data_IF_243177803778
#
_entry.id   IF_243177803778
#
_cell.length_a   1.000
_cell.length_b   1.000
_cell.length_c   1.000
_cell.angle_alpha   90.00
_cell.angle_beta   90.00
_cell.angle_gamma   90.00
#
_symmetry.space_group_name_H-M   'P 1'
#
loop_
_entity.id
_entity.type
_entity.pdbx_description
1 polymer ?
#
# COMPACT_ATOMS: atom_id res chain seq x y z
N UNK A 1 -22.46 -79.64 8.54
CA UNK A 1 -21.85 -78.43 8.22
C UNK A 1 -22.27 -76.95 7.94
N UNK A 2 -23.33 -76.73 9.22
CA UNK A 2 -23.62 -75.57 9.44
C UNK A 2 -23.21 -74.63 10.83
N UNK A 3 -23.09 -75.42 11.97
CA UNK A 3 -22.77 -75.38 13.64
C UNK A 3 -21.72 -75.13 14.31
N UNK A 4 -20.53 -74.79 13.59
CA UNK A 4 -19.29 -74.73 13.76
C UNK A 4 -18.58 -73.21 12.95
N UNK A 5 -19.09 -72.52 11.86
CA UNK A 5 -19.00 -71.81 11.89
C UNK A 5 -19.56 -70.77 12.79
N UNK A 6 -20.83 -71.20 13.22
CA UNK A 6 -21.12 -69.50 13.84
C UNK A 6 -20.45 -69.24 15.94
N UNK A 7 -19.61 -69.88 15.78
CA UNK A 7 -19.17 -69.93 17.27
C UNK A 7 -17.75 -69.26 16.99
N UNK A 8 -17.09 -69.11 16.17
CA UNK A 8 -16.06 -68.23 15.71
C UNK A 8 -16.17 -67.21 15.27
N UNK A 9 -17.37 -66.78 15.20
CA UNK A 9 -17.62 -65.26 14.26
C UNK A 9 -18.01 -64.94 16.20
N UNK A 10 -18.83 -65.13 17.24
CA UNK A 10 -18.96 -64.98 18.40
C UNK A 10 -18.24 -64.41 19.41
N UNK A 11 -16.89 -64.98 19.11
CA UNK A 11 -15.54 -64.82 20.52
C UNK A 11 -15.04 -63.46 19.88
N UNK A 12 -14.90 -63.40 18.26
CA UNK A 12 -13.71 -62.13 18.06
C UNK A 12 -14.93 -60.86 18.21
N UNK A 13 -16.03 -60.84 18.69
CA UNK A 13 -16.93 -60.19 18.94
C UNK A 13 -17.08 -59.74 20.12
N UNK A 14 -16.86 -60.41 21.08
CA UNK A 14 -17.18 -60.26 22.59
C UNK A 14 -15.48 -59.67 23.06
N UNK A 15 -14.67 -59.78 22.10
CA UNK A 15 -13.14 -59.31 22.89
C UNK A 15 -13.26 -57.57 22.02
N UNK A 16 -13.44 -57.66 21.39
CA UNK A 16 -13.57 -55.96 20.80
C UNK A 16 -14.77 -55.48 21.33
N UNK A 17 -15.95 -55.62 21.99
CA UNK A 17 -16.99 -55.00 22.83
C UNK A 17 -15.68 -54.84 24.53
N UNK A 18 -15.28 -55.50 24.92
CA UNK A 18 -14.65 -55.86 26.07
C UNK A 18 -13.56 -54.33 26.07
N UNK A 19 -12.73 -54.12 24.93
CA UNK A 19 -12.03 -53.31 25.29
C UNK A 19 -12.10 -51.96 24.65
N UNK A 20 -13.70 -52.02 24.24
CA UNK A 20 -14.10 -50.36 23.78
C UNK A 20 -15.12 -50.17 25.00
N UNK A 21 -15.08 -50.96 26.35
CA UNK A 21 -15.90 -50.21 27.48
C UNK A 21 -15.26 -50.23 28.67
N UNK A 22 -13.54 -50.20 28.30
CA UNK A 22 -12.72 -49.86 29.10
C UNK A 22 -12.25 -48.11 29.83
N UNK A 23 -12.90 -47.06 28.99
CA UNK A 23 -12.28 -45.70 28.86
C UNK A 23 -12.92 -44.94 29.20
N UNK A 24 -14.51 -45.32 29.33
CA UNK A 24 -15.70 -44.44 29.57
C UNK A 24 -16.17 -45.08 31.07
N UNK A 25 -15.77 -44.71 31.98
CA UNK A 25 -16.16 -44.43 33.03
C UNK A 25 -15.51 -44.72 34.46
N UNK A 26 -14.77 -43.67 35.08
CA UNK A 26 -14.43 -43.57 36.44
C UNK A 26 -14.52 -41.75 36.47
N UNK A 27 -15.78 -41.75 36.52
CA UNK A 27 -16.41 -40.65 37.78
C UNK A 27 -17.10 -41.16 39.34
N UNK A 28 -16.29 -41.04 39.85
CA UNK A 28 -16.75 -41.41 41.54
C UNK A 28 -15.47 -40.99 42.69
N UNK A 29 -15.75 -39.85 43.19
CA UNK A 29 -15.32 -38.97 44.15
C UNK A 29 -14.70 -39.81 45.14
N UNK A 30 -13.32 -39.78 45.89
CA UNK A 30 -13.40 -39.14 46.70
C UNK A 30 -11.97 -38.37 47.19
N UNK A 31 -12.26 -37.71 48.11
CA UNK A 31 -11.30 -36.34 48.81
C UNK A 31 -10.21 -37.17 49.15
N UNK A 32 -8.90 -35.93 48.18
CA UNK A 32 -7.46 -35.85 49.06
C UNK A 32 -6.80 -34.69 48.06
N UNK A 33 -6.86 -33.80 49.09
CA UNK A 33 -6.46 -32.10 48.51
C UNK A 33 -4.92 -32.62 48.13
N UNK A 34 -4.53 -32.16 46.75
CA UNK A 34 -3.56 -31.60 46.31
C UNK A 34 -3.84 -31.05 44.81
N UNK A 35 -3.58 -29.73 45.28
CA UNK A 35 -3.89 -28.84 44.26
C UNK A 35 -2.70 -28.52 42.74
N UNK A 36 -2.82 -29.04 42.41
CA UNK A 36 -1.85 -29.41 40.95
C UNK A 36 -3.27 -28.27 40.66
N UNK A 37 -2.78 -26.93 39.94
CA UNK A 37 -3.75 -26.15 38.68
C UNK A 37 -2.91 -26.42 37.72
N UNK A 38 -3.52 -27.95 37.01
CA UNK A 38 -2.82 -27.46 35.44
C UNK A 38 -3.79 -26.26 34.64
N UNK A 39 -2.81 -24.94 34.73
CA UNK A 39 -2.96 -23.77 34.03
C UNK A 39 -3.96 -24.35 32.69
N UNK A 40 -5.13 -24.34 32.44
CA UNK A 40 -5.69 -24.33 30.59
C UNK A 40 -4.62 -23.71 29.51
N UNK A 41 -4.10 -25.07 28.70
CA UNK A 41 -3.50 -24.68 27.82
C UNK A 41 -3.78 -23.04 26.90
N UNK A 42 -3.43 -21.91 26.52
CA UNK A 42 -3.68 -21.20 25.86
C UNK A 42 -4.61 -21.48 24.79
N UNK A 43 -5.71 -21.04 24.45
CA UNK A 43 -7.02 -21.43 23.24
C UNK A 43 -6.32 -20.69 21.92
N UNK A 44 -5.66 -21.38 21.04
CA UNK A 44 -5.30 -21.00 19.63
C UNK A 44 -6.35 -19.98 19.46
N UNK A 45 -5.93 -18.41 19.03
CA UNK A 45 -5.95 -17.76 18.28
C UNK A 45 -7.61 -17.95 17.22
N UNK A 46 -8.90 -18.05 17.53
CA UNK A 46 -10.00 -18.50 16.49
C UNK A 46 -9.87 -17.39 15.14
N UNK A 47 -9.86 -17.84 13.89
CA UNK A 47 -9.67 -16.73 13.02
C UNK A 47 -11.16 -15.71 13.09
N UNK A 48 -11.23 -14.35 12.99
CA UNK A 48 -12.02 -13.06 12.91
C UNK A 48 -12.18 -12.96 11.04
N UNK A 49 -13.19 -12.31 10.90
CA UNK A 49 -13.17 -12.24 9.63
C UNK A 49 -12.15 -11.32 8.76
N UNK A 50 -11.81 -9.96 9.61
CA UNK A 50 -10.52 -9.38 8.47
C UNK A 50 -9.68 -8.53 9.93
N UNK A 51 -8.41 -8.80 9.46
CA UNK A 51 -7.53 -8.32 10.49
C UNK A 51 -6.39 -7.62 9.73
N UNK A 52 -6.21 -5.91 9.63
CA UNK A 52 -6.10 -4.96 9.37
C UNK A 52 -4.34 -4.62 9.95
N UNK A 53 -3.16 -4.90 9.22
CA UNK A 53 -2.34 -4.45 9.81
C UNK A 53 -1.80 -2.70 9.03
N UNK A 54 -1.83 -1.70 9.79
CA UNK A 54 -1.26 -0.45 9.71
C UNK A 54 0.31 -0.48 10.10
N UNK A 55 0.80 -0.40 8.87
CA UNK A 55 2.57 -0.12 9.40
C UNK A 55 2.85 1.26 8.90
N UNK A 56 3.22 2.24 10.13
CA UNK A 56 4.02 3.18 9.85
C UNK A 56 5.38 3.39 10.26
N UNK A 57 6.04 3.58 8.66
CA UNK A 57 7.16 3.44 8.50
C UNK A 57 7.62 4.84 9.44
N UNK A 58 8.93 4.37 10.14
CA UNK A 58 9.42 5.31 11.22
C UNK A 58 10.12 6.51 11.21
N UNK A 59 10.65 7.58 12.16
CA UNK A 59 10.92 8.86 12.47
C UNK A 59 11.56 10.06 10.93
N UNK A 60 10.50 10.78 11.13
CA UNK A 60 10.00 11.87 10.45
C UNK A 60 10.83 12.91 11.69
N UNK A 61 12.24 13.20 12.37
CA UNK A 61 12.44 14.04 12.76
C UNK A 61 13.88 14.36 11.12
N UNK A 62 13.42 15.09 10.56
CA UNK A 62 14.44 15.39 9.89
C UNK A 62 15.89 16.39 10.07
N UNK A 63 16.81 15.73 9.66
CA UNK A 63 17.96 16.49 9.22
C UNK A 63 17.82 17.58 8.06
N UNK A 64 16.88 16.69 7.54
CA UNK A 64 16.05 17.06 6.20
C UNK A 64 14.77 18.64 6.43
N UNK A 65 13.95 18.34 8.02
CA UNK A 65 13.48 19.69 8.36
C UNK A 65 12.15 19.16 8.32
N UNK A 66 11.18 18.06 7.19
CA UNK A 66 9.98 17.53 7.02
C UNK A 66 9.80 16.99 8.47
N UNK A 67 8.47 17.12 9.28
CA UNK A 67 7.89 16.41 10.65
C UNK A 67 6.41 15.91 10.27
N UNK A 68 5.95 14.28 10.57
CA UNK A 68 5.34 14.28 10.25
C UNK A 68 5.07 13.27 11.66
N UNK A 69 5.93 13.67 12.59
CA UNK A 69 5.93 13.28 14.13
C UNK A 69 4.39 13.88 15.28
N UNK A 70 4.13 14.78 14.90
CA UNK A 70 2.43 15.24 15.03
C UNK A 70 1.40 14.06 14.13
N UNK A 71 1.67 13.75 12.81
CA UNK A 71 0.96 13.19 11.89
C UNK A 71 0.66 11.60 12.30
N UNK A 72 2.19 10.96 12.73
CA UNK A 72 1.75 9.92 13.41
C UNK A 72 0.61 9.83 14.71
N UNK A 73 0.97 10.36 15.46
CA UNK A 73 -0.28 10.79 16.78
C UNK A 73 -1.35 11.08 16.14
N UNK A 74 -1.74 11.88 15.43
CA UNK A 74 -3.04 11.98 14.64
C UNK A 74 -3.31 10.90 13.76
N UNK A 75 -2.74 10.23 13.09
CA UNK A 75 -2.89 8.76 12.27
C UNK A 75 -4.11 7.41 13.30
N UNK A 76 -3.18 7.90 14.65
CA UNK A 76 -3.44 6.66 15.62
C UNK A 76 -4.94 7.35 15.89
N UNK A 77 -5.05 7.97 16.70
CA UNK A 77 -5.80 9.04 17.59
C UNK A 77 -7.33 8.99 16.66
N UNK A 78 -7.13 9.21 15.66
CA UNK A 78 -8.11 8.80 14.19
C UNK A 78 -8.25 7.26 14.14
N UNK A 79 -7.76 6.66 13.86
CA UNK A 79 -7.75 5.06 14.19
C UNK A 79 -8.68 4.72 14.93
N UNK A 80 -8.07 5.14 16.78
CA UNK A 80 -8.46 4.94 17.61
C UNK A 80 -10.16 5.32 18.37
N UNK A 81 -10.75 6.82 17.60
CA UNK A 81 -11.78 7.56 17.41
C UNK A 81 -12.45 7.18 16.30
N UNK A 82 -12.15 6.40 14.80
CA UNK A 82 -13.25 5.96 14.27
C UNK A 82 -12.97 4.21 14.97
N UNK A 83 -12.43 3.75 15.63
CA UNK A 83 -12.96 2.30 15.66
C UNK A 83 -14.09 1.94 16.82
N UNK A 84 -14.39 0.48 16.11
CA UNK A 84 -15.81 0.25 16.89
C UNK A 84 -15.63 -1.25 17.20
N UNK A 85 -15.62 -1.70 18.34
CA UNK A 85 -15.32 -2.78 19.09
C UNK A 85 -16.86 -3.78 18.49
N UNK A 86 -17.66 -3.36 17.37
CA UNK A 86 -18.54 -4.32 16.60
C UNK A 86 -18.21 -4.54 15.45
N UNK A 87 -16.93 -4.05 14.83
CA UNK A 87 -16.37 -4.48 13.73
C UNK A 87 -15.92 -5.71 14.29
N UNK A 88 -16.34 -6.94 12.86
CA UNK A 88 -15.74 -8.56 12.77
C UNK A 88 -14.53 -7.87 12.52
N UNK A 89 -13.34 -7.73 13.08
CA UNK A 89 -12.14 -7.94 12.97
C UNK A 89 -11.09 -7.25 13.98
N UNK A 90 -9.92 -6.71 13.35
CA UNK A 90 -8.72 -6.16 14.59
C UNK A 90 -8.15 -5.19 13.39
N UNK A 91 -7.54 -3.91 14.64
CA UNK A 91 -6.69 -3.24 13.64
C UNK A 91 -5.32 -3.62 14.35
N UNK A 92 -4.19 -3.80 13.78
CA UNK A 92 -3.44 -3.36 14.29
C UNK A 92 -2.08 -2.52 13.79
N UNK A 93 -1.56 -1.77 14.68
CA UNK A 93 -1.00 -0.48 14.24
C UNK A 93 0.70 -0.78 14.82
N UNK A 94 1.82 -0.75 13.88
CA UNK A 94 2.92 -0.77 13.99
C UNK A 94 3.60 0.34 14.23
N UNK A 95 4.06 1.07 15.19
CA UNK A 95 4.99 2.39 15.09
C UNK A 95 6.13 1.93 15.37
N UNK A 96 7.33 2.68 14.92
CA UNK A 96 8.86 2.57 15.29
C UNK A 96 8.91 4.63 15.90
N UNK A 97 8.82 4.74 16.88
CA UNK A 97 8.63 5.81 17.73
C UNK A 97 9.57 6.94 17.11
N UNK A 98 8.96 8.34 16.94
CA UNK A 98 9.83 9.21 16.42
C UNK A 98 10.46 9.75 18.05
N UNK A 99 11.81 10.24 17.90
CA UNK A 99 12.15 11.04 19.16
C UNK A 99 11.18 12.02 20.38
N UNK A 100 10.37 12.55 19.37
CA UNK A 100 9.53 13.52 19.69
C UNK A 100 8.07 12.67 20.83
N UNK A 101 8.09 11.59 20.38
CA UNK A 101 6.87 10.78 20.66
C UNK A 101 7.50 9.93 22.20
N UNK A 102 7.10 10.24 22.93
CA UNK A 102 7.76 10.16 24.54
C UNK A 102 6.95 8.96 25.17
N UNK A 103 5.89 8.22 24.53
CA UNK A 103 5.11 7.59 25.43
C UNK A 103 5.74 6.51 25.24
N UNK A 104 6.40 5.57 23.96
CA UNK A 104 7.00 4.90 23.49
C UNK A 104 8.30 4.79 23.85
N UNK A 105 9.40 4.33 24.47
CA UNK A 105 10.64 4.19 24.06
C UNK A 105 11.24 3.44 22.91
N UNK A 106 10.39 2.51 22.93
CA UNK A 106 10.79 1.68 21.62
C UNK A 106 9.75 0.95 20.65
N UNK A 107 9.77 0.91 19.53
CA UNK A 107 8.84 0.39 18.60
C UNK A 107 8.06 -0.33 19.03
N UNK A 108 6.77 -0.51 18.79
CA UNK A 108 5.73 -1.14 19.50
C UNK A 108 4.68 -1.72 18.03
N UNK A 109 3.98 -2.39 18.62
CA UNK A 109 3.34 -2.93 17.64
C UNK A 109 1.61 -2.79 18.56
N UNK A 110 0.84 -2.51 18.25
CA UNK A 110 -0.54 -2.06 19.02
C UNK A 110 -1.50 -2.49 18.61
N UNK A 111 -3.08 -3.10 19.33
CA UNK A 111 -3.89 -3.49 18.76
C UNK A 111 -4.65 -1.85 19.46
N UNK A 112 -5.47 -1.59 18.18
CA UNK A 112 -6.57 -0.50 18.46
C UNK A 112 -7.38 -0.51 19.46
N UNK A 113 -7.80 -0.15 20.25
CA UNK A 113 -9.06 0.45 21.14
C UNK A 113 -9.78 1.58 20.67
N UNK A 114 -10.96 1.59 21.19
CA UNK A 114 -11.90 2.97 20.70
C UNK A 114 -11.46 3.78 22.18
N UNK A 115 -10.96 4.98 21.51
CA UNK A 115 -10.61 6.32 21.95
C UNK A 115 -10.82 7.85 21.57
N UNK A 116 -11.27 8.44 22.08
CA UNK A 116 -11.55 9.57 21.85
C UNK A 116 -10.72 10.89 22.25
N UNK A 117 -9.82 10.65 23.17
CA UNK A 117 -8.75 11.57 24.37
C UNK A 117 -7.44 11.64 23.37
N UNK A 118 -6.87 12.78 23.49
CA UNK A 118 -5.01 12.97 22.62
C UNK A 118 -4.55 11.42 22.84
N UNK A 119 -4.48 10.48 24.53
CA UNK A 119 -3.49 9.80 24.26
C UNK A 119 -3.89 8.52 23.63
N UNK A 120 -2.56 8.39 23.59
CA UNK A 120 -2.85 6.66 22.69
C UNK A 120 -3.06 5.56 23.91
N UNK A 121 -4.42 4.81 24.20
CA UNK A 121 -4.81 4.01 25.13
C UNK A 121 -4.67 2.78 24.51
N UNK A 122 -4.53 2.70 23.02
CA UNK A 122 -4.25 1.41 22.80
C UNK A 122 -3.32 0.23 23.32
N UNK A 123 -3.51 -1.27 23.25
CA UNK A 123 -3.02 -2.43 23.97
C UNK A 123 -1.42 -2.43 23.03
N UNK A 124 -0.56 -2.23 23.88
CA UNK A 124 0.53 -2.58 23.36
C UNK A 124 0.96 -4.36 23.52
N UNK A 125 0.30 -5.11 22.20
CA UNK A 125 1.05 -6.48 22.20
C UNK A 125 2.14 -6.92 22.18
N UNK A 126 2.78 -5.78 21.22
CA UNK A 126 4.15 -6.68 21.58
C UNK A 126 5.37 -4.96 21.15
N UNK A 127 6.17 -5.69 21.97
CA UNK A 127 7.56 -4.11 21.92
C UNK A 127 8.86 -5.04 21.03
N UNK A 128 9.34 -4.11 20.43
CA UNK A 128 10.61 -4.59 19.70
C UNK A 128 11.46 -3.66 19.95
N UNK A 129 13.13 -4.50 19.77
CA UNK A 129 13.84 -3.98 20.26
C UNK A 129 14.40 -3.10 19.13
N UNK A 130 15.10 -1.79 19.14
CA UNK A 130 15.01 -0.67 18.12
C UNK A 130 16.20 -1.24 17.34
N UNK A 131 15.88 -0.98 16.07
CA UNK A 131 17.18 -1.00 14.82
C UNK A 131 18.41 0.07 14.69
N UNK A 132 19.43 -0.47 14.62
CA UNK A 132 19.91 0.86 14.31
C UNK A 132 19.92 1.80 13.12
N UNK A 133 18.57 1.92 12.45
CA UNK A 133 17.90 2.93 11.59
C UNK A 133 16.55 2.79 11.55
N UNK A 134 16.64 4.23 12.23
CA UNK A 134 14.54 3.99 12.36
C UNK A 134 14.20 3.50 10.89
N UNK A 135 12.78 3.14 10.93
CA UNK A 135 12.12 2.94 9.63
C UNK A 135 12.98 1.80 8.47
N UNK A 136 13.65 0.93 9.03
CA UNK A 136 14.16 -0.49 8.75
C UNK A 136 13.70 -1.12 7.63
N UNK A 137 13.49 -1.51 6.99
CA UNK A 137 12.32 -2.54 6.18
C UNK A 137 12.98 -3.54 6.57
N UNK A 138 14.07 -4.05 7.75
CA UNK A 138 14.19 -5.72 8.45
C UNK A 138 12.73 -5.88 8.83
N UNK A 139 12.81 -4.94 9.82
CA UNK A 139 11.28 -5.17 10.80
C UNK A 139 10.17 -5.02 9.83
N UNK A 140 9.61 -5.44 8.80
CA UNK A 140 8.57 -5.60 8.12
C UNK A 140 8.28 -6.77 7.99
N UNK A 141 9.28 -7.61 7.64
CA UNK A 141 8.62 -9.35 7.43
C UNK A 141 8.34 -9.46 8.87
N UNK A 142 8.73 -9.26 10.18
CA UNK A 142 8.91 -9.51 11.37
C UNK A 142 7.19 -9.33 11.89
N UNK A 143 7.03 -7.89 11.00
CA UNK A 143 5.95 -7.61 11.99
C UNK A 143 4.74 -8.23 11.22
N UNK A 144 4.40 -8.08 9.85
CA UNK A 144 3.28 -8.51 9.51
C UNK A 144 3.04 -10.12 9.49
N UNK A 145 4.23 -11.04 10.52
CA UNK A 145 4.21 -12.05 10.44
C UNK A 145 3.59 -12.50 11.58
N UNK A 146 3.85 -11.47 12.56
CA UNK A 146 3.37 -11.30 14.14
C UNK A 146 2.06 -11.28 14.16
N UNK A 147 1.57 -10.29 13.15
CA UNK A 147 0.08 -10.01 13.44
C UNK A 147 -0.46 -11.03 12.67
N UNK A 148 -0.42 -11.74 11.46
CA UNK A 148 -1.16 -13.07 10.77
C UNK A 148 -0.62 -14.18 12.24
N UNK A 149 0.09 -14.03 13.04
CA UNK A 149 0.00 -15.13 14.10
C UNK A 149 -0.89 -14.85 15.33
N UNK A 150 -0.71 -13.29 15.86
CA UNK A 150 -1.49 -12.89 16.73
C UNK A 150 -3.01 -12.85 16.58
N UNK A 151 -3.45 -12.73 15.72
CA UNK A 151 -4.78 -12.32 15.24
C UNK A 151 -5.03 -13.56 13.63
N UNK A 152 -4.97 -14.76 13.40
CA UNK A 152 -5.26 -15.19 12.27
C UNK A 152 -7.10 -14.41 11.71
N UNK A 153 -7.02 -14.39 10.42
CA UNK A 153 -8.42 -14.14 9.90
C UNK A 153 -8.41 -14.73 8.19
N UNK A 154 -9.74 -14.49 7.89
CA UNK A 154 -10.61 -15.10 6.90
C UNK A 154 -10.09 -13.74 5.80
N UNK A 155 -10.07 -12.64 5.86
CA UNK A 155 -9.10 -12.01 5.34
C UNK A 155 -8.13 -10.55 5.97
N UNK A 156 -6.87 -9.91 4.61
CA UNK A 156 -6.54 -9.23 5.10
C UNK A 156 -6.60 -7.83 4.95
N UNK A 157 -6.30 -6.90 5.58
CA UNK A 157 -5.65 -5.42 4.73
C UNK A 157 -4.62 -5.42 5.31
N UNK A 158 -3.50 -4.30 4.50
CA UNK A 158 -2.45 -3.55 4.77
C UNK A 158 -2.43 -2.23 4.29
N UNK A 159 -2.27 -1.36 5.28
CA UNK A 159 -2.07 0.21 5.28
C UNK A 159 -0.70 0.59 5.57
N UNK A 160 0.15 1.20 4.64
CA UNK A 160 1.30 1.55 4.41
C UNK A 160 1.94 2.80 4.58
N UNK A 161 2.52 3.31 5.20
CA UNK A 161 2.12 5.12 5.82
C UNK A 161 3.78 5.75 5.83
N UNK A 162 3.95 6.53 4.88
CA UNK A 162 5.63 6.92 4.74
C UNK A 162 5.13 7.91 3.60
N UNK A 163 6.49 8.74 3.58
CA UNK A 163 6.78 9.94 2.54
C UNK A 163 6.95 8.69 0.87
N UNK A 164 6.37 9.02 0.15
CA UNK A 164 6.34 8.45 -0.93
C UNK A 164 6.88 9.28 -2.73
N UNK A 165 7.62 8.69 -3.45
CA UNK A 165 7.57 9.51 -4.92
C UNK A 165 7.63 8.88 -5.44
N UNK A 166 6.59 7.95 -5.83
CA UNK A 166 6.28 6.81 -6.63
C UNK A 166 7.72 6.30 -6.73
N UNK A 167 8.15 6.42 -8.03
CA UNK A 167 9.67 5.79 -8.53
C UNK A 167 10.64 6.99 -8.57
N UNK A 168 10.18 8.26 -8.27
CA UNK A 168 11.89 8.63 -8.44
C UNK A 168 12.83 8.50 -7.16
N UNK A 169 13.87 8.55 -7.37
CA UNK A 169 14.79 8.76 -6.15
C UNK A 169 14.49 9.63 -5.12
N UNK A 170 15.28 9.72 -4.09
CA UNK A 170 15.02 10.94 -2.94
C UNK A 170 16.70 11.43 -3.03
N UNK A 171 17.40 12.38 -2.94
CA UNK A 171 18.63 12.78 -2.08
C UNK A 171 19.26 13.44 -3.20
N UNK A 172 19.62 14.79 -2.30
CA UNK A 172 20.42 15.99 -3.08
C UNK A 172 22.14 15.97 -3.51
N UNK A 173 22.26 14.66 -3.14
CA UNK A 173 23.71 14.92 -3.49
C UNK A 173 24.67 13.76 -4.43
N UNK A 174 25.19 13.53 -5.60
CA UNK A 174 26.08 12.52 -6.04
C UNK A 174 26.61 11.60 -5.09
N UNK A 175 26.83 11.57 -4.59
CA UNK A 175 26.71 10.54 -3.39
C UNK A 175 25.43 9.40 -4.11
N UNK A 176 25.97 8.21 -4.47
CA UNK A 176 25.30 7.03 -4.44
C UNK A 176 25.20 6.23 -3.68
N UNK A 177 25.41 6.29 -2.48
CA UNK A 177 25.57 5.11 -1.56
C UNK A 177 24.22 4.95 -0.55
N UNK A 178 23.13 6.78 -0.83
CA UNK A 178 21.95 6.58 0.28
C UNK A 178 21.05 6.70 -0.82
N UNK A 179 20.84 6.76 -2.19
CA UNK A 179 19.82 7.21 -3.19
C UNK A 179 18.55 6.12 -3.27
N UNK A 180 17.37 6.21 -2.56
CA UNK A 180 16.59 5.16 -2.26
C UNK A 180 15.41 5.77 -2.90
N UNK A 181 14.30 4.67 -4.04
CA UNK A 181 13.28 4.93 -4.46
C UNK A 181 12.08 4.78 -3.91
N UNK A 182 10.80 5.14 -3.88
CA UNK A 182 9.54 4.37 -3.47
C UNK A 182 9.00 4.80 -2.37
N UNK A 183 9.21 4.26 -1.60
CA UNK A 183 8.29 4.43 -0.57
C UNK A 183 9.76 4.39 1.07
N UNK A 184 8.86 5.41 2.10
CA UNK A 184 9.98 5.36 3.50
C UNK A 184 9.50 6.28 4.39
N UNK A 185 10.33 6.02 5.61
CA UNK A 185 9.79 6.61 6.89
C UNK A 185 10.96 8.07 7.36
N UNK A 186 11.82 7.51 7.09
CA UNK A 186 13.40 8.23 6.87
C UNK A 186 14.09 9.03 5.47
N UNK A 187 14.62 10.57 5.79
CA UNK A 187 15.16 10.60 4.37
C UNK A 187 16.53 9.95 3.64
N UNK A 188 16.98 8.93 4.71
CA UNK A 188 18.09 8.60 4.73
C UNK A 188 17.78 7.20 4.12
N UNK A 189 17.18 6.54 4.41
CA UNK A 189 17.01 5.50 3.33
C UNK A 189 15.10 5.10 2.95
N UNK A 190 14.73 5.82 1.91
CA UNK A 190 13.77 5.00 0.72
C UNK A 190 13.79 3.49 0.50
N UNK A 191 12.54 3.08 0.31
CA UNK A 191 13.04 1.56 -0.06
C UNK A 191 11.94 1.37 -1.06
N UNK A 192 12.67 0.56 -2.55
CA UNK A 192 12.57 0.62 -3.83
C UNK A 192 11.40 -0.08 -3.88
N UNK A 193 10.18 -0.06 -4.58
CA UNK A 193 8.53 -0.48 -4.85
C UNK A 193 8.82 -1.98 -4.91
N UNK A 194 9.91 -2.31 -5.65
CA UNK A 194 10.57 -4.07 -6.08
C UNK A 194 10.79 -4.66 -4.26
N UNK A 195 11.41 -4.02 -3.52
CA UNK A 195 12.15 -4.16 -2.31
C UNK A 195 11.14 -4.40 -1.04
N UNK A 196 9.76 -3.49 -1.06
CA UNK A 196 9.08 -3.56 -0.89
C UNK A 196 7.86 -4.54 -0.87
N UNK A 197 7.46 -4.52 -2.17
CA UNK A 197 7.17 -6.10 -2.73
C UNK A 197 7.49 -7.63 -2.41
N UNK A 198 8.91 -7.49 -2.71
CA UNK A 198 9.64 -8.86 -2.39
C UNK A 198 9.29 -9.65 -0.93
N UNK A 199 9.15 -8.18 0.18
CA UNK A 199 9.54 -8.81 1.34
C UNK A 199 7.70 -7.76 2.06
N UNK A 200 7.26 -8.30 1.25
CA UNK A 200 5.41 -7.84 1.48
C UNK A 200 4.69 -9.35 1.15
N UNK A 201 4.37 -9.79 2.42
CA UNK A 201 3.24 -11.21 2.38
C UNK A 201 2.25 -11.45 1.17
N UNK A 202 2.16 -12.24 0.86
CA UNK A 202 0.89 -12.33 -0.44
C UNK A 202 -0.63 -12.42 0.08
N UNK A 203 -1.52 -12.40 -0.44
CA UNK A 203 -2.48 -12.72 0.12
C UNK A 203 -3.52 -11.58 0.76
N UNK A 204 -2.83 -10.21 0.38
CA UNK A 204 -4.44 -8.75 0.87
C UNK A 204 -5.51 -8.34 0.25
N UNK A 205 -6.52 -8.70 0.58
CA UNK A 205 -7.71 -8.58 0.28
C UNK A 205 -7.98 -7.20 -0.57
N UNK A 206 -7.07 -5.73 0.22
CA UNK A 206 -6.48 -4.71 -0.10
C UNK A 206 -5.44 -4.26 0.37
N UNK A 207 -4.34 -3.57 -0.51
CA UNK A 207 -3.59 -2.13 0.33
C UNK A 207 -3.72 -1.37 0.06
N UNK A 208 -3.56 -0.41 1.06
CA UNK A 208 -3.64 1.36 1.09
C UNK A 208 -2.05 1.56 1.27
N UNK A 209 -2.00 2.59 0.29
CA UNK A 209 -0.49 3.18 0.47
C UNK A 209 -1.03 4.72 0.28
N UNK A 210 -1.09 4.83 2.00
CA UNK A 210 -0.74 6.13 2.33
C UNK A 210 0.20 6.85 2.33
N UNK A 211 1.06 7.10 1.58
CA UNK A 211 1.99 8.09 0.69
C UNK A 211 1.83 8.87 -0.48
N UNK A 212 2.55 9.82 -0.68
CA UNK A 212 2.10 10.63 -1.99
C UNK A 212 2.75 9.67 -3.38
N UNK A 213 2.32 10.07 -4.58
CA UNK A 213 2.57 9.60 -5.81
C UNK A 213 2.22 7.96 -5.94
N UNK A 214 1.85 7.57 -5.07
CA UNK A 214 2.15 5.83 -4.92
C UNK A 214 0.98 5.47 -5.80
N UNK A 215 -0.17 5.90 -6.65
CA UNK A 215 -0.91 5.49 -7.57
C UNK A 215 -0.29 5.73 -9.51
N UNK A 216 0.42 4.91 -9.16
CA UNK A 216 1.45 4.80 -10.56
C UNK A 216 1.52 2.99 -11.21
N UNK A 217 1.00 3.22 -12.65
CA UNK A 217 0.93 1.42 -12.46
C UNK A 217 2.41 1.17 -12.66
N UNK A 218 3.55 1.79 -12.40
CA UNK A 218 4.74 1.00 -11.99
C UNK A 218 5.00 0.56 -10.21
N UNK A 219 4.17 1.49 -9.96
CA UNK A 219 4.26 0.77 -8.19
C UNK A 219 3.13 -0.29 -8.26
N UNK A 220 2.14 0.03 -8.71
CA UNK A 220 0.62 -1.17 -8.82
C UNK A 220 1.25 -2.56 -9.50
N UNK A 221 2.24 -2.20 -10.28
CA UNK A 221 2.15 -3.67 -11.06
C UNK A 221 3.90 -4.41 -10.49
N UNK A 222 4.39 -4.16 -9.48
CA UNK A 222 5.07 -4.32 -8.40
C UNK A 222 4.37 -5.46 -7.73
N UNK A 223 3.53 -4.58 -6.78
CA UNK A 223 2.50 -5.24 -5.62
C UNK A 223 1.46 -6.20 -5.72
N UNK A 224 1.33 -6.14 -7.72
CA UNK A 224 0.05 -6.77 -8.23
C UNK A 224 0.21 -7.87 -7.43
N UNK A 225 0.56 -8.98 -7.01
CA UNK A 225 0.52 -10.27 -6.49
C UNK A 225 0.66 -10.49 -5.40
N UNK A 226 0.92 -9.18 -4.48
CA UNK A 226 0.60 -9.14 -3.29
C UNK A 226 -1.03 -9.24 -2.69
N UNK A 227 -1.62 -8.27 -3.20
CA UNK A 227 -3.07 -7.79 -3.18
C UNK A 227 -3.85 -8.34 -4.42
N UNK A 228 -5.39 -7.72 -3.87
CA UNK A 228 -6.40 -7.97 -5.13
C UNK A 228 -6.84 -6.61 -5.55
N UNK A 229 -6.46 -5.81 -4.63
CA UNK A 229 -6.66 -4.40 -4.65
C UNK A 229 -5.72 -3.57 -4.49
N UNK A 230 -5.45 -2.07 -4.51
CA UNK A 230 -5.02 -0.77 -4.06
C UNK A 230 -5.46 0.37 -4.02
N UNK A 231 -5.63 1.16 -3.31
CA UNK A 231 -5.83 1.98 -2.92
C UNK A 231 -4.60 3.06 -2.62
N UNK A 232 -4.62 3.87 -3.62
CA UNK A 232 -3.22 5.24 -3.61
C UNK A 232 -3.90 6.63 -3.95
N UNK A 233 -2.79 7.66 -4.08
CA UNK A 233 -3.05 8.71 -4.43
C UNK A 233 -1.56 8.92 -5.59
N UNK A 234 -2.48 9.83 -6.77
CA UNK A 234 -1.38 9.64 -7.93
C UNK A 234 -0.77 11.09 -7.29
N UNK A 235 -1.31 12.37 -6.45
CA UNK A 235 -0.72 13.27 -6.29
C UNK A 235 0.12 13.60 -4.54
N UNK A 236 0.91 14.30 -4.32
CA UNK A 236 1.07 14.90 -2.80
C UNK A 236 -0.19 14.26 -2.16
N UNK A 237 -0.53 13.75 -0.63
CA UNK A 237 -1.27 13.80 0.05
C UNK A 237 -1.37 14.86 1.20
N UNK A 238 -2.34 15.98 1.20
CA UNK A 238 -2.71 17.06 2.30
C UNK A 238 -2.23 16.67 3.83
N UNK A 239 -1.89 18.13 3.98
CA UNK A 239 -1.20 17.63 5.85
C UNK A 239 -2.43 17.29 6.59
N UNK A 240 -3.99 17.37 6.14
CA UNK A 240 -4.70 17.23 7.02
C UNK A 240 -4.74 15.79 7.30
N UNK A 241 -4.21 14.92 6.61
CA UNK A 241 -4.05 13.35 6.97
C UNK A 241 -5.84 12.61 5.92
N UNK A 242 -5.68 11.17 6.12
CA UNK A 242 -7.28 10.70 5.79
C UNK A 242 -7.83 11.02 6.61
N UNK A 243 -9.38 10.68 6.55
CA UNK A 243 -9.91 10.84 7.60
C UNK A 243 -10.54 9.10 8.43
N UNK A 244 -9.55 8.73 8.99
CA UNK A 244 -9.58 7.77 9.77
C UNK A 244 -10.70 7.32 10.39
N UNK A 245 -11.25 8.52 11.57
CA UNK A 245 -12.13 8.31 12.35
C UNK A 245 -13.45 8.23 11.75
N UNK A 246 -13.74 8.34 10.38
CA UNK A 246 -15.13 7.94 9.59
C UNK A 246 -15.06 6.73 8.90
N UNK A 247 -14.00 6.71 8.21
CA UNK A 247 -13.91 5.71 7.40
C UNK A 247 -13.34 4.18 7.66
N UNK A 248 -12.92 4.41 8.48
CA UNK A 248 -12.73 2.91 9.27
C UNK A 248 -14.02 1.34 8.94
N UNK A 249 -14.87 2.08 9.05
CA UNK A 249 -16.01 1.58 9.18
C UNK A 249 -16.40 0.36 7.96
N UNK A 250 -15.65 1.19 6.41
CA UNK A 250 -15.97 0.74 5.35
C UNK A 250 -14.73 -0.38 5.23
N UNK A 251 -13.58 -0.59 5.67
CA UNK A 251 -12.92 -1.47 5.93
C UNK A 251 -12.66 -3.05 6.29
N UNK A 252 -14.10 -2.60 7.42
CA UNK A 252 -14.86 -3.97 8.12
C UNK A 252 -15.82 -4.30 7.72
N UNK A 253 -16.22 -3.80 6.31
CA UNK A 253 -17.43 -4.60 5.83
C UNK A 253 -17.23 -5.90 5.47
N UNK A 254 -18.69 -6.55 5.93
CA UNK A 254 -18.39 -8.22 5.62
C UNK A 254 -19.62 -8.38 4.18
N UNK A 255 -19.77 -9.55 3.42
CA UNK A 255 -18.47 -9.97 3.75
C UNK A 255 -16.71 -9.74 3.00
N UNK A 256 -16.67 -8.45 2.22
CA UNK A 256 -16.07 -7.75 1.49
C UNK A 256 -15.31 -5.91 2.18
N UNK A 257 -14.44 -5.62 2.14
CA UNK A 257 -14.36 -4.38 2.03
C UNK A 257 -15.20 -3.42 1.34
N UNK A 258 -15.88 -2.50 1.80
CA UNK A 258 -16.44 -1.49 1.12
C UNK A 258 -15.20 0.06 0.25
N UNK A 259 -14.67 -0.94 -0.44
CA UNK A 259 -13.05 0.19 -1.01
C UNK A 259 -13.83 1.22 -1.86
N UNK A 260 -14.78 1.04 -2.19
CA UNK A 260 -15.25 1.79 -3.59
C UNK A 260 -15.91 3.39 -2.52
N UNK A 261 -16.84 2.72 -1.39
CA UNK A 261 -17.03 3.82 -0.40
C UNK A 261 -15.85 4.77 0.77
N UNK A 262 -15.02 3.69 0.72
CA UNK A 262 -13.74 4.47 0.95
C UNK A 262 -13.26 5.51 0.51
N UNK A 263 -12.86 4.95 -0.55
CA UNK A 263 -12.07 6.07 -1.34
C UNK A 263 -12.98 7.23 -1.83
N UNK A 264 -14.02 7.58 -2.69
CA UNK A 264 -14.96 8.61 -2.76
C UNK A 264 -15.05 9.25 -1.47
N UNK A 265 -15.43 8.38 -0.17
CA UNK A 265 -15.39 9.56 1.20
C UNK A 265 -14.16 9.93 1.02
N UNK A 266 -13.17 9.29 1.17
CA UNK A 266 -11.74 10.08 1.59
C UNK A 266 -12.01 10.89 0.69
N UNK A 267 -11.80 11.14 -0.62
CA UNK A 267 -11.49 12.06 -1.41
C UNK A 267 -12.00 13.22 -0.90
N UNK A 268 -13.91 13.29 -1.18
CA UNK A 268 -14.43 13.95 -0.75
C UNK A 268 -14.36 15.05 0.56
N UNK A 269 -13.83 13.99 1.78
CA UNK A 269 -13.63 14.68 3.03
C UNK A 269 -12.13 15.21 2.99
N UNK A 270 -11.31 15.01 2.03
CA UNK A 270 -10.29 15.41 1.80
C UNK A 270 -10.04 17.16 1.38
N UNK A 271 -11.07 16.96 0.08
CA UNK A 271 -11.03 18.40 -0.27
C UNK A 271 -12.34 19.18 0.16
N UNK A 272 -13.08 18.56 1.50
CA UNK A 272 -14.10 19.72 2.05
C UNK A 272 -12.87 20.50 3.36
N UNK A 273 -12.04 19.53 3.74
CA UNK A 273 -11.34 19.83 4.90
C UNK A 273 -9.70 20.37 4.58
N UNK A 274 -9.09 20.62 3.27
CA UNK A 274 -8.23 21.29 3.15
C UNK A 274 -8.22 22.16 3.15
N UNK A 275 -7.85 23.30 3.45
CA UNK A 275 -6.98 24.93 2.73
C UNK A 275 -7.01 25.34 1.50
N UNK A 276 -7.93 26.01 0.87
CA UNK A 276 -7.99 26.46 -0.08
C UNK A 276 -6.78 25.97 -1.37
N UNK A 277 -5.46 27.10 -0.87
CA UNK A 277 -4.08 26.50 -1.11
C UNK A 277 -3.58 25.32 -1.33
N UNK A 278 -3.99 23.87 -0.51
CA UNK A 278 -4.15 22.79 -0.17
C UNK A 278 -5.01 21.83 -1.01
N UNK A 279 -5.78 22.03 -1.43
CA UNK A 279 -7.19 21.58 -2.28
C UNK A 279 -6.54 20.86 -3.79
N UNK A 280 -5.93 19.72 -3.18
CA UNK A 280 -5.62 18.81 -4.11
C UNK A 280 -5.94 17.15 -3.49
N UNK A 281 -6.66 16.78 -3.74
CA UNK A 281 -7.05 15.50 -3.44
C UNK A 281 -7.02 14.13 -4.74
N UNK A 282 -6.57 13.38 -4.62
CA UNK A 282 -6.49 12.23 -5.76
C UNK A 282 -6.70 11.19 -4.84
N UNK A 283 -7.56 9.94 -4.95
CA UNK A 283 -7.69 8.56 -4.74
C UNK A 283 -8.18 7.58 -6.23
N UNK A 284 -7.38 6.44 -5.88
CA UNK A 284 -7.38 5.38 -7.23
C UNK A 284 -8.10 4.09 -6.35
N UNK A 285 -8.87 3.64 -7.02
CA UNK A 285 -8.76 1.88 -6.70
C UNK A 285 -8.46 1.20 -7.49
N UNK A 286 -7.45 0.65 -7.39
CA UNK A 286 -6.97 -0.11 -8.63
C UNK A 286 -7.16 -2.17 -8.56
N UNK A 287 -7.47 -2.60 -9.14
CA UNK A 287 -7.95 -3.79 -9.46
C UNK A 287 -6.69 -4.89 -9.99
N UNK A 288 -5.85 -5.35 -9.21
CA UNK A 288 -4.60 -5.81 -9.26
C UNK A 288 -4.37 -7.22 -10.14
N UNK A 289 -5.78 -7.44 -10.00
CA UNK A 289 -6.07 -8.63 -11.31
C UNK A 289 -5.79 -8.51 -12.83
N UNK A 290 -6.41 -6.85 -13.38
CA UNK A 290 -5.90 -6.91 -14.39
C UNK A 290 -5.00 -6.17 -14.71
N UNK A 291 -4.00 -5.80 -13.81
CA UNK A 291 -2.31 -5.36 -14.38
C UNK A 291 -1.61 -6.38 -15.20
N UNK A 292 -1.63 -7.60 -15.31
CA UNK A 292 -1.30 -7.90 -16.53
C UNK A 292 -0.99 -7.98 -17.87
N UNK A 293 -2.80 -7.94 -17.78
CA UNK A 293 -3.66 -7.54 -19.03
C UNK A 293 -3.33 -6.11 -19.44
N UNK A 294 -3.23 -5.10 -18.26
CA UNK A 294 -2.71 -3.86 -18.85
C UNK A 294 -1.32 -3.78 -19.48
N UNK A 295 -0.85 -4.10 -18.82
CA UNK A 295 0.92 -4.83 -19.57
C UNK A 295 0.94 -4.97 -21.19
N UNK A 296 0.17 -6.21 -20.77
CA UNK A 296 0.31 -6.82 -22.46
C UNK A 296 -0.47 -6.19 -23.22
N UNK A 297 -1.37 -5.47 -23.06
CA UNK A 297 -2.45 -4.43 -23.97
C UNK A 297 -2.00 -3.29 -24.23
N UNK A 298 -0.83 -2.53 -23.59
CA UNK A 298 -0.38 -1.37 -23.66
C UNK A 298 1.09 -1.72 -24.22
N UNK A 299 1.51 -2.82 -24.24
CA UNK A 299 3.07 -2.96 -25.22
C UNK A 299 2.58 -2.94 -26.47
N UNK A 300 1.01 -4.19 -26.95
CA UNK A 300 0.34 -4.16 -27.88
C UNK A 300 0.00 -2.81 -28.07
N UNK A 301 -0.63 -2.14 -27.99
CA UNK A 301 -0.80 -0.58 -28.58
C UNK A 301 0.26 0.25 -28.63
N UNK A 302 1.20 0.13 -27.93
CA UNK A 302 2.78 1.03 -28.52
C UNK A 302 3.44 0.53 -29.92
N UNK A 303 3.52 -0.95 -29.39
CA UNK A 303 3.86 -1.75 -31.02
C UNK A 303 2.75 -1.52 -32.48
N UNK A 304 1.83 -1.61 -32.14
CA UNK A 304 0.83 -1.42 -33.28
C UNK A 304 0.87 -0.19 -33.93
N UNK A 305 1.06 1.23 -32.86
CA UNK A 305 1.05 2.29 -33.03
C UNK A 305 2.65 2.82 -34.02
N UNK A 306 3.20 2.23 -33.55
CA UNK A 306 4.79 2.02 -33.71
C UNK A 306 5.57 3.35 -33.34
N UNK A 307 4.62 3.52 -31.60
CA UNK A 307 5.76 4.54 -31.34
C UNK A 307 7.22 4.53 -30.97
N UNK A 308 7.95 5.49 -31.33
CA UNK A 308 9.33 5.54 -31.05
C UNK A 308 9.75 6.41 -29.52
N UNK A 309 10.88 6.29 -29.09
CA UNK A 309 11.69 6.84 -28.40
C UNK A 309 11.38 8.46 -28.34
N UNK A 310 11.85 8.75 -29.35
CA UNK A 310 11.20 10.21 -29.81
C UNK A 310 9.78 10.73 -29.53
N UNK A 311 8.85 10.25 -29.94
CA UNK A 311 7.43 9.61 -29.80
C UNK A 311 6.96 9.87 -27.93
N UNK A 312 7.79 9.12 -27.30
CA UNK A 312 7.55 9.27 -25.75
C UNK A 312 8.39 10.54 -25.23
N UNK A 313 9.45 10.49 -25.21
CA UNK A 313 10.28 11.83 -25.29
C UNK A 313 9.31 13.25 -25.54
N UNK A 314 9.04 13.28 -27.15
CA UNK A 314 8.04 14.43 -27.32
C UNK A 314 6.78 14.45 -26.59
N UNK A 315 6.00 14.12 -25.95
CA UNK A 315 5.10 13.45 -25.24
C UNK A 315 5.21 14.00 -24.11
N UNK A 316 6.36 13.27 -23.32
CA UNK A 316 6.49 13.56 -21.43
C UNK A 316 7.30 15.01 -21.32
N UNK A 317 8.12 16.02 -22.65
CA UNK A 317 8.75 16.87 -22.43
C UNK A 317 7.80 18.01 -22.85
N UNK A 318 6.62 18.17 -24.09
CA UNK A 318 5.79 18.85 -24.95
C UNK A 318 4.32 18.62 -24.93
N UNK A 319 3.46 17.61 -24.40
CA UNK A 319 2.09 17.17 -24.71
C UNK A 319 1.46 16.92 -23.88
N UNK A 320 2.18 16.45 -23.08
CA UNK A 320 1.21 15.64 -21.63
C UNK A 320 1.27 16.70 -20.92
N UNK A 321 -0.02 16.57 -20.10
CA UNK A 321 0.13 17.04 -18.51
C UNK A 321 0.30 16.50 -17.30
N UNK A 322 1.46 17.12 -16.49
CA UNK A 322 2.07 16.66 -15.38
C UNK A 322 0.86 16.47 -14.52
N UNK A 323 1.02 15.69 -13.90
CA UNK A 323 -0.61 15.46 -12.24
C UNK A 323 -0.04 16.04 -11.33
N UNK A 324 1.03 16.37 -10.74
CA UNK A 324 1.20 17.29 -9.96
C UNK A 324 1.64 18.58 -10.83
N UNK A 325 1.21 19.87 -10.78
CA UNK A 325 1.34 21.03 -11.48
C UNK A 325 1.84 21.91 -10.10
N UNK A 326 2.86 22.02 -9.86
CA UNK A 326 3.39 23.47 -8.53
C UNK A 326 2.59 24.00 -7.56
N UNK A 327 2.72 23.66 -6.13
CA UNK A 327 2.44 24.20 -5.40
C UNK A 327 3.67 25.10 -4.87
N UNK A 328 4.06 26.06 -5.68
CA UNK A 328 4.58 27.27 -5.08
C UNK A 328 4.91 27.38 -3.48
N UNK A 329 5.26 26.78 -2.49
CA UNK A 329 5.15 27.15 -1.17
C UNK A 329 6.87 27.62 -0.51
N UNK A 330 7.62 27.93 -1.98
CA UNK A 330 8.80 28.47 -1.34
C UNK A 330 9.83 28.33 -0.61
N UNK A 331 10.19 27.08 -0.11
CA UNK A 331 10.57 26.10 0.37
C UNK A 331 11.26 25.03 0.20
N UNK A 332 12.53 24.72 0.57
CA UNK A 332 13.65 23.30 0.44
C UNK A 332 13.72 22.59 -1.14
N UNK A 333 12.27 22.00 -0.69
CA UNK A 333 12.18 21.51 -2.28
C UNK A 333 11.77 21.78 -3.73
N UNK A 334 12.19 23.17 -3.75
CA UNK A 334 12.61 24.29 -4.77
C UNK A 334 13.36 23.81 -5.40
N UNK A 335 14.18 23.15 -4.96
CA UNK A 335 15.94 22.66 -6.27
C UNK A 335 15.65 21.22 -6.83
N UNK A 336 15.05 20.12 -5.75
CA UNK A 336 14.72 19.24 -6.78
C UNK A 336 13.13 19.06 -7.48
N UNK A 337 11.98 19.54 -7.21
CA UNK A 337 11.13 20.04 -8.01
C UNK A 337 11.08 20.69 -9.03
N UNK A 338 11.81 21.89 -8.77
CA UNK A 338 12.73 23.07 -9.78
C UNK A 338 13.17 22.13 -11.47
N UNK A 339 13.92 21.41 -10.77
CA UNK A 339 14.95 20.80 -11.70
C UNK A 339 14.18 19.02 -11.97
N UNK A 340 13.23 18.43 -11.54
CA UNK A 340 13.03 17.26 -11.91
C UNK A 340 11.07 17.54 -11.55
N UNK A 341 10.91 19.04 -12.27
CA UNK A 341 9.46 18.96 -12.05
C UNK A 341 8.12 18.05 -12.90
N UNK A 342 8.96 16.74 -13.56
CA UNK A 342 7.75 16.34 -14.71
C UNK A 342 8.22 15.11 -15.07
N UNK A 343 8.66 14.21 -14.10
CA UNK A 343 8.49 12.36 -14.20
C UNK A 343 7.28 11.73 -14.05
N UNK A 344 6.68 12.43 -13.58
CA UNK A 344 4.85 11.71 -13.42
C UNK A 344 4.22 12.45 -14.25
N UNK A 345 3.29 11.06 -14.79
CA UNK A 345 2.62 11.71 -16.04
C UNK A 345 1.17 10.88 -15.93
N UNK A 346 0.67 11.40 -16.36
CA UNK A 346 -1.46 10.98 -16.23
C UNK A 346 -1.02 9.79 -17.43
N UNK A 347 -1.09 8.69 -16.91
CA UNK A 347 -1.22 7.31 -18.00
C UNK A 347 -2.37 7.43 -19.49
N UNK A 348 -3.26 7.58 -19.09
CA UNK A 348 -4.36 7.59 -20.35
C UNK A 348 -4.10 9.12 -21.24
N UNK A 349 -3.44 10.19 -20.70
CA UNK A 349 -2.84 10.94 -21.29
C UNK A 349 -1.65 11.09 -22.06
N UNK A 350 -0.59 10.00 -21.33
CA UNK A 350 0.78 9.41 -22.01
C UNK A 350 0.15 9.00 -23.02
N UNK A 351 -1.00 7.92 -23.10
CA UNK A 351 -1.35 7.29 -24.43
C UNK A 351 -2.19 8.06 -25.49
N UNK A 352 -2.95 9.39 -24.89
CA UNK A 352 -3.15 9.87 -25.99
C UNK A 352 -2.28 10.96 -26.71
N UNK A 353 -1.58 11.28 -25.70
CA UNK A 353 -0.59 12.30 -26.68
C UNK A 353 0.58 12.01 -27.17
N UNK A 354 1.00 10.26 -27.07
CA UNK A 354 1.76 9.66 -27.95
C UNK A 354 1.08 9.08 -28.96
N UNK A 355 0.01 8.95 -29.17
CA UNK A 355 -0.65 8.45 -30.38
C UNK A 355 -0.85 6.70 -29.93
N UNK A 356 -0.56 6.18 -29.04
CA UNK A 356 -0.83 4.92 -28.81
C UNK A 356 -2.49 4.89 -27.88
N UNK A 357 -2.95 5.85 -28.04
CA UNK A 357 -4.23 5.22 -27.42
C UNK A 357 -5.32 4.68 -28.35
N UNK A 358 -5.95 3.60 -27.55
CA UNK A 358 -6.97 2.94 -28.29
C UNK A 358 -8.17 2.49 -27.17
N UNK A 359 -9.30 2.32 -28.26
CA UNK A 359 -10.40 1.95 -27.52
C UNK A 359 -10.37 0.57 -26.67
N UNK A 360 -9.70 -0.59 -27.45
CA UNK A 360 -9.15 -1.89 -26.71
C UNK A 360 -8.60 -1.52 -25.49
N UNK A 361 -7.72 -1.00 -25.60
CA UNK A 361 -6.90 -0.73 -24.34
C UNK A 361 -7.24 0.09 -23.63
N UNK A 362 -8.37 1.58 -23.63
CA UNK A 362 -8.73 2.05 -22.71
C UNK A 362 -10.00 1.57 -22.04
N UNK A 363 -10.45 -0.16 -22.76
CA UNK A 363 -11.41 -0.84 -21.90
C UNK A 363 -10.74 -2.07 -20.84
N UNK A 364 -9.20 -1.81 -21.18
CA UNK A 364 -8.62 -2.71 -19.92
C UNK A 364 -8.31 -1.87 -19.36
N UNK A 365 -7.67 -0.63 -19.66
CA UNK A 365 -7.74 0.45 -18.16
C UNK A 365 -8.65 0.71 -17.30
N UNK A 366 -9.50 0.52 -17.67
CA UNK A 366 -10.94 0.85 -17.31
C UNK A 366 -11.71 0.00 -16.34
N UNK A 367 -10.88 -1.11 -16.22
CA UNK A 367 -11.08 -2.61 -15.57
C UNK A 367 -10.09 -2.59 -14.64
N UNK A 368 -8.99 -2.54 -14.87
CA UNK A 368 -7.41 -1.72 -13.96
C UNK A 368 -8.13 -0.88 -12.54
N UNK A 369 -8.59 0.26 -13.31
CA UNK A 369 -8.44 1.60 -12.09
C UNK A 369 -9.87 1.55 -12.40
N UNK A 370 -10.44 0.92 -11.48
CA UNK A 370 -12.30 0.72 -11.20
C UNK A 370 -11.99 2.20 -10.86
N UNK A 371 -12.10 2.45 -9.66
CA UNK A 371 -12.37 4.40 -9.10
C UNK A 371 -10.83 4.91 -9.57
N UNK A 372 -11.37 5.85 -9.85
CA UNK A 372 -10.67 7.49 -10.05
C UNK A 372 -11.58 8.60 -9.42
N UNK A 373 -10.94 9.32 -8.38
CA UNK A 373 -12.02 10.79 -7.98
C UNK A 373 -10.61 11.56 -7.20
N UNK A 374 -11.80 12.78 -7.58
CA UNK A 374 -10.12 14.07 -7.27
C UNK A 374 -11.34 14.95 -6.67
N UNK A 375 -9.85 16.02 -6.02
CA UNK A 375 -10.96 17.13 -5.87
C UNK A 375 -9.72 18.54 -6.09
N UNK A 376 -10.10 19.56 -6.76
CA UNK A 376 -8.82 20.15 -7.69
C UNK A 376 -9.91 21.59 -6.68
N UNK A 377 -8.85 22.24 -6.13
CA UNK A 377 -9.07 24.13 -6.07
C UNK A 377 -9.71 24.58 -7.35
N UNK A 378 -10.66 25.78 -7.57
CA UNK A 378 -11.27 26.37 -8.18
C UNK A 378 -10.29 26.88 -9.19
N UNK A 379 -9.31 27.05 -9.17
CA UNK A 379 -8.49 27.95 -9.72
C UNK A 379 -7.22 26.57 -10.60
N UNK A 380 -7.59 25.25 -10.51
CA UNK A 380 -7.01 24.38 -11.48
C UNK A 380 -7.89 23.82 -12.11
N UNK A 381 -7.31 23.86 -13.67
CA UNK A 381 -7.90 23.33 -14.78
C UNK A 381 -6.95 22.03 -14.89
N UNK A 382 -8.08 21.09 -15.25
CA UNK A 382 -7.92 19.77 -15.05
C UNK A 382 -8.18 19.16 -16.17
N UNK A 383 -8.55 19.45 -17.04
CA UNK A 383 -8.57 18.87 -18.76
C UNK A 383 -8.49 19.67 -19.67
N UNK A 384 -8.64 19.08 -21.09
CA UNK A 384 -8.37 19.48 -22.64
C UNK A 384 -10.19 19.34 -23.23
N UNK A 385 -10.09 20.84 -24.17
CA UNK A 385 -11.49 20.48 -24.84
C UNK A 385 -10.78 20.24 -26.44
N UNK A 386 -11.35 19.06 -26.72
CA UNK A 386 -10.47 18.37 -28.21
C UNK A 386 -11.78 18.29 -28.52
N UNK A 387 -12.49 18.62 -29.90
CA UNK A 387 -13.45 18.16 -31.11
C UNK A 387 -14.79 18.29 -30.32
N UNK A 388 -15.03 19.17 -29.32
CA UNK A 388 -16.23 19.07 -28.57
C UNK A 388 -16.14 17.87 -27.44
N UNK A 389 -15.12 17.23 -26.84
CA UNK A 389 -14.94 16.15 -26.06
C UNK A 389 -14.34 17.04 -25.10
N UNK A 390 -14.38 16.20 -23.53
CA UNK A 390 -13.63 16.79 -22.43
C UNK A 390 -12.79 15.52 -22.30
N UNK A 391 -11.41 16.12 -21.95
CA UNK A 391 -10.43 14.81 -21.93
C UNK A 391 -9.49 15.69 -20.42
N UNK A 392 -9.70 14.15 -19.55
CA UNK A 392 -9.31 14.74 -17.92
C UNK A 392 -8.15 14.19 -18.29
N UNK A 393 -7.16 15.12 -16.85
CA UNK A 393 -5.86 15.29 -17.11
C UNK A 393 -5.70 14.07 -15.85
N UNK A 394 -6.78 13.86 -14.74
CA UNK A 394 -6.52 12.78 -14.15
C UNK A 394 -7.33 11.39 -14.64
N UNK A 395 -6.62 10.45 -14.64
CA UNK A 395 -7.62 9.54 -14.98
C UNK A 395 -7.08 8.09 -14.02
N UNK A 396 -6.22 9.02 -12.72
CA UNK A 396 -5.78 7.71 -11.75
C UNK A 396 -4.57 7.02 -11.60
N UNK A 397 -4.45 6.78 -12.66
CA UNK A 397 -3.00 6.12 -12.22
C UNK A 397 -1.87 7.11 -13.10
N UNK A 398 -1.09 6.91 -12.80
CA UNK A 398 0.36 7.89 -13.56
C UNK A 398 1.54 6.74 -14.18
N UNK A 399 2.18 7.50 -15.20
CA UNK A 399 2.85 6.25 -15.51
C UNK A 399 4.86 7.42 -15.74
N UNK A 400 5.43 6.74 -15.57
CA UNK A 400 7.19 7.61 -15.45
C UNK A 400 7.95 6.94 -16.87
N UNK A 401 7.39 7.56 -17.66
CA UNK A 401 8.58 6.58 -18.94
C UNK A 401 9.29 7.90 -19.16
N UNK A 402 10.85 8.14 -17.62
CA UNK A 402 11.91 8.16 -17.34
C UNK A 402 13.08 7.85 -18.16
N UNK A 403 12.68 6.53 -19.31
CA UNK A 403 14.06 6.24 -20.17
C UNK A 403 13.70 7.16 -21.23
N UNK A 404 12.96 7.90 -21.64
CA UNK A 404 12.72 9.07 -22.75
C UNK A 404 13.63 9.76 -22.52
N UNK A 405 14.32 9.96 -20.99
CA UNK A 405 15.74 11.28 -21.04
C UNK A 405 16.49 11.15 -21.15
N UNK A 406 17.04 9.57 -21.56
CA UNK A 406 18.31 9.33 -22.33
C UNK A 406 18.82 10.06 -22.89
N UNK A 407 20.14 10.74 -23.11
CA UNK A 407 20.88 11.89 -23.43
C UNK A 407 20.12 13.41 -23.98
N UNK A 408 19.30 13.33 -22.89
CA UNK A 408 18.57 14.52 -23.18
C UNK A 408 18.96 15.62 -22.43
N UNK A 409 19.62 16.93 -23.41
CA UNK A 409 20.30 17.44 -23.15
C UNK A 409 19.99 18.85 -22.16
N UNK A 410 18.84 18.99 -21.84
CA UNK A 410 18.12 19.93 -20.92
C UNK A 410 18.62 19.68 -19.34
N UNK A 411 18.77 18.77 -18.90
CA UNK A 411 19.37 18.70 -17.95
C UNK A 411 20.54 18.45 -17.33
N UNK A 412 21.89 18.90 -18.17
CA UNK A 412 23.41 18.25 -18.06
C UNK A 412 23.77 18.77 -16.65
N UNK A 413 23.27 19.66 -15.65
CA UNK A 413 23.35 19.74 -14.51
C UNK A 413 22.83 18.84 -13.46
N UNK A 414 22.32 17.68 -13.98
CA UNK A 414 21.57 16.38 -13.63
C UNK A 414 21.87 15.23 -13.66
N UNK A 415 22.46 14.89 -14.67
CA UNK A 415 22.98 13.86 -15.60
C UNK A 415 22.74 12.98 -15.13
N UNK A 416 23.66 12.43 -13.82
CA UNK A 416 24.26 11.56 -13.19
C UNK A 416 22.63 10.79 -12.66
N UNK A 417 22.04 12.07 -11.79
CA UNK A 417 20.73 11.49 -10.97
C UNK A 417 19.63 10.87 -12.37
N UNK A 418 19.83 12.15 -13.36
CA UNK A 418 18.70 11.41 -14.37
C UNK A 418 19.22 9.81 -14.83
N UNK A 419 20.64 9.75 -15.52
CA UNK A 419 21.08 8.07 -15.57
C UNK A 419 20.90 6.84 -14.22
N UNK A 420 20.58 7.39 -13.56
CA UNK A 420 20.57 6.75 -12.14
C UNK A 420 19.20 6.19 -11.91
N UNK A 421 18.15 7.31 -12.43
CA UNK A 421 16.29 7.15 -12.50
C UNK A 421 16.65 6.13 -13.20
N UNK A 422 16.89 6.11 -14.56
CA UNK A 422 16.73 5.32 -15.82
C UNK A 422 17.20 3.93 -15.46
N UNK A 423 18.52 4.03 -14.80
CA UNK A 423 19.30 2.48 -14.26
C UNK A 423 18.30 1.78 -13.55
N UNK A 424 17.25 2.37 -12.17
CA UNK A 424 16.88 1.54 -11.47
C UNK A 424 14.96 1.37 -12.51
N UNK A 425 14.86 2.17 -13.10
CA UNK A 425 13.82 2.05 -14.21
C UNK A 425 13.76 0.87 -14.68
N UNK A 426 14.48 0.75 -15.35
CA UNK A 426 14.70 -0.45 -16.03
C UNK A 426 14.96 -1.72 -15.54
N UNK A 427 14.94 -1.92 -13.96
CA UNK A 427 14.79 -2.97 -13.30
C UNK A 427 13.30 -3.00 -12.82
N UNK A 428 12.60 -2.34 -12.84
CA UNK A 428 11.07 -2.86 -13.12
C UNK A 428 10.49 -3.62 -13.88
N UNK A 429 9.38 -4.13 -13.15
CA UNK A 429 8.88 -5.47 -14.20
C UNK A 429 7.78 -4.61 -15.09
N UNK A 430 7.53 -3.80 -14.89
CA UNK A 430 6.28 -2.87 -15.81
C UNK A 430 7.64 -2.24 -17.41
N UNK A 431 8.37 -2.19 -16.88
CA UNK A 431 9.48 -1.52 -17.95
C UNK A 431 9.34 -2.59 -19.22
N UNK A 432 9.53 -3.72 -18.95
CA UNK A 432 9.59 -4.91 -19.62
C UNK A 432 8.04 -5.61 -20.07
N UNK A 433 7.01 -5.20 -19.32
CA UNK A 433 5.89 -6.26 -19.42
C UNK A 433 5.09 -4.77 -20.31
N UNK A 434 5.29 -4.04 -20.20
CA UNK A 434 4.70 -2.78 -21.35
C UNK A 434 5.33 -2.44 -22.52
N UNK A 435 6.71 -3.58 -22.69
CA UNK A 435 7.06 -3.12 -24.05
C UNK A 435 8.31 -1.99 -23.84
N UNK A 436 8.25 -1.27 -23.26
CA UNK A 436 9.42 -0.08 -23.20
C UNK A 436 10.95 -0.48 -23.52
N UNK A 437 11.43 -1.90 -23.29
CA UNK A 437 12.36 -2.46 -23.55
C UNK A 437 12.52 -2.75 -25.03
N UNK A 438 11.79 -2.57 -25.43
CA UNK A 438 11.68 -2.72 -27.01
C UNK A 438 11.64 -1.60 -28.00
N UNK A 439 11.39 -0.58 -27.51
CA UNK A 439 11.65 0.83 -27.92
C UNK A 439 12.98 1.85 -27.70
N UNK A 440 13.49 1.52 -26.57
CA UNK A 440 14.66 1.75 -25.94
C UNK A 440 15.53 1.16 -26.65
N UNK A 441 15.70 0.52 -27.78
CA UNK A 441 16.79 -0.59 -28.48
C UNK A 441 16.76 -0.01 -30.10
#
# INVERSE_FOLDING_TARGET
MAFMNTIQLLCRNITAIILLSFTAMFASCDNDDDNINEEPLPEEPQPVERTILAYIWGDIDGESGLVLSNSQLDYINKMEAGWDDSYAGSLYVYIDPSPMFVQFENPVLLKIKRDDTPAIVSEVVKEYEPIGTHGDIARYPEVQNDVRAIAPAKSYGLMLFGHGSGILPFGLNDDNTFRTKGMGGDAVKYLENREIADLTLPDYEFMIMHACMMASVEVAFELRHKTRYLVASEVSLSSVGWPWHENLSYLYTSPRADLSKFVLHSCEWLYNNSADDDKCATLSLIDASQLDKLAADTKKALMDSKITLADIQDAFINKCHLTENYFDDGKGEELFQKNFPSAQLDFVDFMRKTGAFTDEWFSTYNKACLINTYGFGKDVKMYDEVDNHIEPYYNGLSIYPIMALENYSGFQLFQDYVNYAIRSYRLNQWYTACGFDLIDK
#
